data_IF_535112757957
#
_entry.id   IF_535112757957
#
_cell.length_a   1.000
_cell.length_b   1.000
_cell.length_c   1.000
_cell.angle_alpha   90.00
_cell.angle_beta   90.00
_cell.angle_gamma   90.00
#
_symmetry.space_group_name_H-M   'P 1'
#
loop_
_entity.id
_entity.type
_entity.pdbx_description
1 polymer ?
#
# COMPACT_ATOMS: atom_id res chain seq x y z
N UNK A 1 -14.75 22.48 -16.38
CA UNK A 1 -14.10 22.07 -15.02
C UNK A 1 -14.32 22.02 -13.59
N UNK A 2 -15.40 21.70 -13.32
CA UNK A 2 -16.04 21.11 -12.13
C UNK A 2 -16.29 19.40 -12.20
N UNK A 3 -16.52 19.21 -13.26
CA UNK A 3 -16.35 17.61 -13.70
C UNK A 3 -14.89 17.32 -13.66
N UNK A 4 -14.26 17.35 -14.23
CA UNK A 4 -12.58 17.04 -14.31
C UNK A 4 -12.08 17.29 -12.72
N UNK A 5 -12.63 18.50 -11.84
CA UNK A 5 -12.04 18.47 -10.52
C UNK A 5 -12.77 17.29 -9.95
N UNK A 6 -13.90 16.86 -9.65
CA UNK A 6 -14.58 15.40 -9.25
C UNK A 6 -13.49 13.78 -9.56
N UNK A 7 -13.49 14.11 -10.83
CA UNK A 7 -12.67 12.71 -11.69
C UNK A 7 -11.03 12.45 -10.90
N UNK A 8 -10.44 13.93 -10.83
CA UNK A 8 -9.32 14.01 -10.49
C UNK A 8 -9.17 13.72 -8.82
N UNK A 9 -10.28 14.88 -8.06
CA UNK A 9 -10.68 14.33 -6.98
C UNK A 9 -10.55 12.93 -6.45
N UNK A 10 -11.70 11.91 -6.75
CA UNK A 10 -12.14 10.60 -7.16
C UNK A 10 -10.37 9.52 -6.66
N UNK A 11 -9.69 10.29 -7.70
CA UNK A 11 -8.84 9.41 -8.30
C UNK A 11 -7.69 9.63 -7.31
N UNK A 12 -7.25 10.51 -6.83
CA UNK A 12 -6.60 11.13 -5.51
C UNK A 12 -7.73 10.56 -4.64
N UNK A 13 -8.17 10.53 -3.90
CA UNK A 13 -8.90 10.18 -2.97
C UNK A 13 -9.42 8.57 -3.01
N UNK A 14 -9.27 7.85 -3.90
CA UNK A 14 -9.25 6.49 -4.33
C UNK A 14 -7.81 5.90 -3.56
N UNK A 15 -6.40 6.53 -4.06
CA UNK A 15 -5.52 6.09 -3.90
C UNK A 15 -5.06 6.42 -2.02
N UNK A 16 -5.97 7.56 -1.42
CA UNK A 16 -5.50 7.75 -0.01
C UNK A 16 -6.42 6.35 0.81
N UNK A 17 -7.45 6.45 -0.02
CA UNK A 17 -8.42 5.40 0.91
C UNK A 17 -7.93 3.93 0.66
N UNK A 18 -6.86 3.22 -0.38
CA UNK A 18 -5.86 2.14 -0.13
C UNK A 18 -4.77 2.80 0.89
N UNK A 19 -4.12 3.64 1.04
CA UNK A 19 -3.31 3.62 1.91
C UNK A 19 -4.22 3.81 3.49
N UNK A 20 -5.60 4.09 3.24
CA UNK A 20 -5.79 4.47 4.91
C UNK A 20 -6.59 2.77 4.94
N UNK A 21 -6.35 2.03 4.15
CA UNK A 21 -7.26 0.24 4.26
C UNK A 21 -5.67 -0.27 4.65
N UNK A 22 -4.57 -0.24 4.05
CA UNK A 22 -3.26 -0.34 4.18
C UNK A 22 -3.15 -0.22 5.98
N UNK A 23 -3.91 1.03 6.89
CA UNK A 23 -3.08 1.30 7.97
C UNK A 23 -4.10 0.50 8.80
N UNK A 24 -5.00 0.45 8.34
CA UNK A 24 -6.25 0.16 8.84
C UNK A 24 -6.12 -1.41 9.34
N UNK A 25 -5.50 -2.54 8.23
CA UNK A 25 -5.00 -4.00 8.50
C UNK A 25 -4.29 -4.11 9.26
N UNK A 26 -3.01 -3.14 9.27
CA UNK A 26 -1.52 -3.23 10.14
C UNK A 26 -2.09 -2.50 11.64
N UNK A 27 -3.56 -1.87 12.06
CA UNK A 27 -3.21 -1.80 13.37
C UNK A 27 -4.73 -2.41 14.21
N UNK A 28 -5.31 -2.81 13.08
CA UNK A 28 -6.07 -3.63 13.51
C UNK A 28 -5.48 -5.74 14.28
N UNK A 29 -4.21 -5.66 13.11
CA UNK A 29 -3.63 -7.21 13.81
C UNK A 29 -2.59 -6.37 15.05
N UNK A 30 -1.62 -5.49 14.64
CA UNK A 30 -0.78 -5.33 15.62
C UNK A 30 -1.08 -4.07 16.44
N UNK A 31 -2.15 -3.57 16.70
CA UNK A 31 -2.54 -2.26 17.48
C UNK A 31 -1.19 -1.14 17.24
N UNK A 32 -0.63 -1.41 16.08
CA UNK A 32 0.31 -0.56 15.89
C UNK A 32 0.14 0.32 14.34
N UNK A 33 0.75 1.38 14.17
CA UNK A 33 0.75 2.23 13.24
C UNK A 33 2.17 2.40 12.61
N UNK A 34 2.02 1.97 10.96
CA UNK A 34 3.62 2.30 10.26
C UNK A 34 3.44 3.00 9.73
N UNK A 35 4.34 3.99 10.15
CA UNK A 35 4.21 5.16 9.30
C UNK A 35 5.17 5.34 8.42
N UNK A 36 6.33 4.33 8.02
CA UNK A 36 6.61 4.08 6.29
C UNK A 36 5.86 3.52 5.49
N UNK A 37 4.27 3.42 5.95
CA UNK A 37 3.56 3.11 4.64
C UNK A 37 3.72 4.05 3.10
N UNK A 38 3.48 5.23 3.51
CA UNK A 38 3.51 5.94 2.83
C UNK A 38 4.30 6.23 1.62
N UNK A 39 6.02 5.73 2.36
CA UNK A 39 7.47 5.12 1.82
C UNK A 39 7.11 3.82 0.52
N UNK A 40 6.64 3.26 1.56
CA UNK A 40 6.22 2.20 0.54
C UNK A 40 5.53 2.00 -0.54
N UNK A 41 4.25 2.94 -0.54
CA UNK A 41 3.75 3.76 -1.62
C UNK A 41 5.04 4.09 -2.86
N UNK A 42 5.81 5.02 -2.60
CA UNK A 42 6.41 5.71 -3.31
C UNK A 42 8.00 4.71 -3.63
N UNK A 43 8.07 3.90 -3.02
CA UNK A 43 9.06 2.28 -3.35
C UNK A 43 8.55 1.97 -4.62
N UNK A 44 7.13 1.15 -4.09
CA UNK A 44 6.50 0.92 -5.31
C UNK A 44 6.27 1.72 -6.65
N UNK A 45 5.87 2.36 -6.41
CA UNK A 45 5.88 2.87 -8.04
C UNK A 45 7.17 3.42 -8.37
N UNK A 46 8.20 3.56 -7.47
CA UNK A 46 9.95 3.75 -8.74
C UNK A 46 10.01 1.85 -8.68
N UNK A 47 10.25 1.28 -8.63
CA UNK A 47 10.49 -0.03 -8.63
C UNK A 47 9.45 -0.84 -10.03
N UNK A 48 8.06 -0.40 -9.94
CA UNK A 48 7.54 -0.80 -11.02
C UNK A 48 7.95 0.21 -12.03
N UNK A 49 8.09 1.19 -11.94
CA UNK A 49 8.67 1.97 -13.50
C UNK A 49 10.43 1.71 -13.65
N UNK A 50 10.68 1.32 -12.92
CA UNK A 50 12.33 0.55 -12.98
C UNK A 50 12.16 -0.64 -13.79
N UNK A 51 11.50 -1.36 -13.46
CA UNK A 51 10.97 -2.79 -14.24
C UNK A 51 10.68 -2.15 -15.59
N UNK A 52 9.61 -1.62 -15.39
CA UNK A 52 8.26 -1.27 -17.28
C UNK A 52 9.09 -0.16 -17.83
N UNK A 53 9.87 0.28 -17.63
CA UNK A 53 10.29 1.34 -18.31
C UNK A 53 11.95 1.10 -18.74
N UNK A 54 12.57 0.84 -17.33
CA UNK A 54 14.08 0.80 -17.32
C UNK A 54 14.50 -0.45 -18.02
N UNK A 55 13.83 -1.35 -17.55
CA UNK A 55 14.08 -2.58 -17.52
C UNK A 55 13.48 -3.58 -19.19
N UNK A 56 12.73 -2.94 -19.64
CA UNK A 56 11.76 -2.99 -20.92
C UNK A 56 10.47 -4.08 -20.45
N UNK A 57 10.37 -4.69 -19.19
CA UNK A 57 9.42 -5.62 -19.12
C UNK A 57 7.66 -5.26 -19.27
N UNK A 58 7.39 -6.59 -19.46
CA UNK A 58 5.52 -6.20 -19.80
C UNK A 58 5.52 -5.49 -18.13
N UNK A 59 4.11 -5.03 -18.71
CA UNK A 59 3.11 -4.29 -17.30
C UNK A 59 2.99 -5.66 -16.55
N UNK A 60 2.19 -6.71 -16.55
CA UNK A 60 2.02 -7.71 -15.61
C UNK A 60 3.10 -8.45 -14.72
N UNK A 61 3.83 -8.51 -15.27
CA UNK A 61 5.56 -9.08 -14.88
C UNK A 61 6.22 -8.46 -14.15
N UNK A 62 6.31 -6.65 -14.38
CA UNK A 62 5.92 -5.49 -13.49
C UNK A 62 6.10 -5.61 -12.35
N UNK A 63 4.14 -5.50 -12.74
CA UNK A 63 3.08 -5.43 -11.06
C UNK A 63 4.01 -6.63 -10.22
N UNK A 64 3.40 -7.87 -10.69
CA UNK A 64 3.63 -9.05 -10.07
C UNK A 64 4.96 -8.93 -9.27
N UNK A 65 6.33 -8.38 -9.98
CA UNK A 65 7.39 -8.42 -9.57
C UNK A 65 7.74 -7.33 -8.22
N UNK A 66 6.78 -5.87 -8.18
CA UNK A 66 7.16 -5.23 -7.33
C UNK A 66 5.98 -5.65 -6.32
N UNK A 67 4.76 -6.35 -6.36
CA UNK A 67 4.19 -6.82 -5.10
C UNK A 67 5.02 -7.26 -4.31
N UNK A 68 5.80 -8.54 -5.31
CA UNK A 68 6.63 -9.46 -4.07
C UNK A 68 7.65 -8.34 -3.35
N UNK A 69 8.75 -7.59 -3.94
CA UNK A 69 8.93 -6.85 -3.19
C UNK A 69 8.97 -5.71 -2.48
N UNK A 70 7.32 -5.36 -2.61
CA UNK A 70 6.67 -4.49 -1.54
C UNK A 70 6.64 -5.74 -0.48
N UNK A 71 6.19 -6.40 -0.64
CA UNK A 71 5.85 -7.77 0.58
C UNK A 71 6.99 -8.09 1.42
N UNK A 72 8.01 -8.44 0.75
CA UNK A 72 9.54 -7.96 1.02
C UNK A 72 9.98 -7.41 2.17
N UNK A 73 9.15 -6.08 1.54
CA UNK A 73 10.17 -4.95 2.12
C UNK A 73 9.03 -4.48 3.65
N UNK A 74 7.65 -4.85 3.53
CA UNK A 74 6.82 -4.97 4.49
C UNK A 74 7.05 -5.69 5.25
N UNK A 75 8.21 -7.45 5.17
CA UNK A 75 8.15 -8.11 6.02
C UNK A 75 9.61 -7.83 7.01
N UNK A 76 10.20 -7.01 6.44
CA UNK A 76 11.82 -6.31 6.57
C UNK A 76 11.61 -5.38 7.52
N UNK A 77 10.47 -4.00 7.46
CA UNK A 77 9.91 -3.16 8.24
C UNK A 77 9.20 -3.83 9.77
N UNK A 78 8.06 -5.03 9.18
CA UNK A 78 7.92 -5.63 10.45
C UNK A 78 8.69 -6.15 11.66
N UNK A 79 9.96 -7.35 10.89
CA UNK A 79 11.21 -7.32 11.65
C UNK A 79 11.98 -6.44 12.47
N UNK A 80 12.15 -5.74 11.47
CA UNK A 80 13.19 -4.53 12.30
C UNK A 80 12.33 -3.20 12.91
N UNK A 81 11.79 -3.09 12.43
CA UNK A 81 10.81 -1.97 13.28
C UNK A 81 9.63 -1.78 13.77
N UNK A 82 8.80 -2.95 13.87
CA UNK A 82 8.30 -2.82 14.56
C UNK A 82 8.45 -4.27 15.77
N UNK A 83 8.32 -5.06 15.56
CA UNK A 83 8.06 -6.37 16.02
C UNK A 83 9.68 -6.27 17.50
N UNK A 84 10.93 -5.45 17.18
CA UNK A 84 11.66 -5.75 18.65
C UNK A 84 10.68 -4.20 19.84
N UNK A 85 10.07 -3.77 19.35
CA UNK A 85 9.36 -2.76 20.13
C UNK A 85 8.19 -2.96 20.69
N UNK A 86 7.27 -4.03 20.40
CA UNK A 86 5.69 -4.64 20.77
C UNK A 86 6.10 -4.81 21.81
N UNK A 87 7.23 -5.35 22.42
CA UNK A 87 7.11 -6.18 23.70
C UNK A 87 7.65 -4.74 24.87
N UNK A 88 8.42 -3.26 24.46
CA UNK A 88 8.97 -2.77 25.23
C UNK A 88 8.13 -1.76 25.77
N UNK A 89 6.26 -2.08 25.86
CA UNK A 89 6.03 -0.97 26.04
C UNK A 89 5.82 0.56 25.62
N UNK A 90 6.92 0.56 24.65
CA UNK A 90 7.13 1.80 24.07
C UNK A 90 7.03 2.72 22.99
N UNK A 91 6.58 3.65 23.11
CA UNK A 91 6.40 4.55 21.60
C UNK A 91 7.00 4.55 20.59
N UNK A 92 8.57 3.92 20.98
CA UNK A 92 9.62 3.43 20.20
C UNK A 92 9.54 3.39 18.60
N UNK A 93 8.40 2.05 18.71
CA UNK A 93 8.19 1.65 17.24
C UNK A 93 7.41 2.58 16.62
N UNK A 94 6.84 3.83 16.86
CA UNK A 94 6.92 5.00 15.81
C UNK A 94 7.76 5.70 15.51
N UNK A 95 8.62 6.10 16.48
CA UNK A 95 9.90 6.60 15.75
C UNK A 95 10.33 5.71 14.54
N UNK A 96 10.86 4.35 14.96
CA UNK A 96 11.36 3.16 14.42
C UNK A 96 11.15 2.82 13.06
N UNK A 97 9.48 3.45 12.78
CA UNK A 97 8.72 3.19 11.42
C UNK A 97 9.18 4.45 10.76
N UNK A 98 9.04 5.77 11.14
CA UNK A 98 9.72 6.85 11.23
C UNK A 98 11.05 7.06 10.63
N UNK A 99 11.52 6.40 10.68
CA UNK A 99 12.86 6.44 11.17
C UNK A 99 13.17 5.67 9.12
N UNK A 100 13.04 4.53 9.56
CA UNK A 100 12.78 3.20 8.50
C UNK A 100 12.09 4.01 7.02
N UNK A 101 10.58 4.81 7.20
CA UNK A 101 10.59 5.12 6.43
C UNK A 101 11.46 6.97 5.60
N UNK A 102 12.17 7.46 6.46
CA UNK A 102 12.99 8.11 5.90
C UNK A 102 14.25 7.99 5.26
N UNK A 103 15.05 6.55 5.62
CA UNK A 103 16.00 5.71 4.93
C UNK A 103 15.36 5.14 3.49
N UNK A 104 14.36 5.11 3.49
CA UNK A 104 13.71 4.37 2.34
C UNK A 104 13.50 5.34 1.02
N UNK A 105 12.90 6.42 1.68
CA UNK A 105 12.61 7.74 0.81
C UNK A 105 14.47 8.07 0.48
N UNK A 106 15.78 8.00 1.25
CA UNK A 106 16.71 8.85 0.80
C UNK A 106 17.51 7.37 -0.66
N UNK A 107 16.89 6.06 -0.02
CA UNK A 107 17.74 5.19 -0.57
C UNK A 107 16.71 5.21 -2.05
N UNK A 108 16.08 5.60 -2.41
CA UNK A 108 15.01 6.05 -3.22
C UNK A 108 15.73 6.75 -4.39
N UNK A 109 16.08 8.12 -3.73
CA UNK A 109 16.74 8.90 -3.98
C UNK A 109 18.06 9.51 -4.34
N UNK A 110 18.91 8.55 -3.65
CA UNK A 110 19.91 7.89 -4.28
C UNK A 110 20.13 7.17 -5.49
N UNK A 111 19.16 6.46 -5.75
CA UNK A 111 19.28 5.33 -6.78
C UNK A 111 18.24 5.92 -7.81
N UNK A 112 17.43 6.46 -7.66
CA UNK A 112 17.02 7.07 -8.50
C UNK A 112 16.68 8.69 -9.17
N UNK A 113 16.86 9.46 -8.39
CA UNK A 113 16.79 10.73 -8.29
C UNK A 113 16.22 11.29 -7.91
N UNK A 114 16.07 13.16 -7.84
CA UNK A 114 14.92 13.47 -7.34
C UNK A 114 13.99 14.41 -8.45
N UNK A 115 14.24 14.11 -9.76
CA UNK A 115 13.20 14.27 -10.33
C UNK A 115 11.99 13.33 -10.55
N UNK A 116 11.01 14.03 -10.61
CA UNK A 116 9.63 13.50 -11.02
C UNK A 116 9.69 12.43 -12.44
N UNK A 117 9.04 11.40 -12.60
CA UNK A 117 9.33 10.95 -13.59
C UNK A 117 7.48 10.41 -13.88
N UNK A 118 7.45 10.80 -15.42
CA UNK A 118 6.12 10.05 -15.54
C UNK A 118 5.92 9.11 -16.25
N UNK A 119 5.32 8.35 -15.67
CA UNK A 119 4.57 7.00 -16.47
C UNK A 119 4.07 6.99 -17.70
N UNK A 120 5.20 6.31 -18.83
CA UNK A 120 4.73 6.19 -19.92
C UNK A 120 3.21 5.14 -20.08
N UNK A 121 2.53 5.79 -20.03
CA UNK A 121 1.35 4.92 -20.58
C UNK A 121 0.16 5.83 -21.86
N UNK A 122 0.03 4.76 -22.54
CA UNK A 122 -1.28 5.64 -23.54
C UNK A 122 -2.33 6.04 -22.93
N UNK A 123 -2.62 5.58 -21.53
CA UNK A 123 -4.29 6.16 -21.08
C UNK A 123 -3.57 7.48 -19.89
N UNK A 124 -2.63 8.05 -20.54
CA UNK A 124 -2.12 9.22 -19.61
C UNK A 124 -2.23 10.60 -21.04
N UNK A 125 -1.97 9.65 -22.34
CA UNK A 125 -1.21 10.71 -23.77
C UNK A 125 -3.20 11.64 -24.17
N UNK A 126 -3.87 11.41 -23.98
CA UNK A 126 -5.17 11.48 -24.72
C UNK A 126 -6.41 11.53 -23.96
N UNK A 127 -7.12 13.01 -23.34
CA UNK A 127 -8.20 12.93 -23.13
C UNK A 127 -9.30 12.53 -23.52
N UNK A 128 -10.34 11.91 -22.97
CA UNK A 128 -12.05 11.29 -23.33
C UNK A 128 -12.53 12.50 -22.60
N UNK A 129 -12.90 12.78 -23.48
CA UNK A 129 -14.47 13.53 -23.09
C UNK A 129 -15.44 12.77 -22.22
N UNK A 130 -15.43 13.00 -21.21
CA UNK A 130 -16.66 12.19 -20.41
C UNK A 130 -17.77 13.61 -19.64
N UNK A 131 -18.57 13.63 -20.05
CA UNK A 131 -19.74 14.78 -19.86
C UNK A 131 -19.27 16.48 -19.93
N UNK A 132 -18.66 16.15 -21.02
CA UNK A 132 -18.10 18.01 -21.49
C UNK A 132 -16.65 18.03 -20.78
N UNK A 133 -16.08 17.15 -20.02
CA UNK A 133 -15.16 17.52 -19.34
C UNK A 133 -13.75 16.59 -20.31
N UNK A 134 -12.89 17.16 -20.42
CA UNK A 134 -11.67 16.26 -20.72
C UNK A 134 -10.69 15.81 -19.33
N UNK A 135 -11.05 13.86 -18.95
CA UNK A 135 -10.76 13.26 -18.67
C UNK A 135 -9.65 12.15 -19.08
N UNK A 136 -8.40 12.11 -17.98
CA UNK A 136 -7.63 11.05 -18.32
C UNK A 136 -8.14 9.54 -18.14
N UNK A 137 -7.78 8.89 -19.03
CA UNK A 137 -8.68 7.30 -18.88
C UNK A 137 -8.12 6.56 -17.49
N UNK A 138 -6.79 6.92 -17.02
CA UNK A 138 -5.76 6.94 -15.53
C UNK A 138 -6.96 7.62 -14.52
N UNK A 139 -7.39 8.40 -14.36
CA UNK A 139 -8.43 9.21 -13.69
C UNK A 139 -9.36 8.24 -13.41
N UNK A 140 -10.00 7.66 -14.18
CA UNK A 140 -10.85 6.69 -13.81
C UNK A 140 -10.26 4.98 -13.68
N UNK A 141 -9.53 4.53 -14.15
CA UNK A 141 -8.75 3.22 -13.91
C UNK A 141 -8.58 3.55 -12.26
N UNK A 142 -7.73 4.27 -11.51
CA UNK A 142 -7.23 4.38 -10.66
C UNK A 142 -8.51 3.78 -9.38
N UNK A 143 -9.48 4.82 -9.39
CA UNK A 143 -11.33 4.50 -8.63
C UNK A 143 -11.44 3.27 -8.74
N UNK A 144 -11.60 3.15 -9.85
CA UNK A 144 -12.41 1.62 -10.06
C UNK A 144 -11.16 0.10 -9.60
N UNK A 145 -9.82 0.28 -10.10
CA UNK A 145 -8.60 -0.57 -8.95
C UNK A 145 -8.54 -0.80 -7.75
N UNK A 146 -8.83 0.80 -7.36
CA UNK A 146 -8.76 0.73 -5.86
C UNK A 146 -10.53 -0.25 -5.37
N UNK A 147 -10.90 0.33 -5.77
CA UNK A 147 -12.36 -0.58 -5.48
C UNK A 147 -12.58 -1.99 -5.22
N UNK A 148 -11.81 -2.50 -6.57
CA UNK A 148 -11.67 -3.95 -6.86
C UNK A 148 -10.57 -4.38 -5.63
N UNK A 149 -9.50 -3.71 -5.65
CA UNK A 149 -8.53 -4.38 -4.40
C UNK A 149 -9.48 -4.86 -3.41
N UNK A 150 -9.65 -3.30 -2.64
CA UNK A 150 -11.00 -3.00 -1.74
C UNK A 150 -11.47 -4.21 -1.54
N UNK A 151 -12.45 -4.71 -2.40
CA UNK A 151 -13.40 -5.54 -2.62
C UNK A 151 -12.75 -6.79 -2.09
N UNK A 152 -11.23 -7.02 -3.16
CA UNK A 152 -10.90 -8.31 -3.13
C UNK A 152 -10.46 -9.12 -1.43
N UNK A 153 -9.75 -7.62 -1.09
CA UNK A 153 -9.49 -7.71 0.67
C UNK A 153 -10.44 -8.24 1.52
N UNK A 154 -11.80 -7.08 1.68
CA UNK A 154 -12.56 -7.65 2.08
C UNK A 154 -13.29 -9.07 1.63
N UNK A 155 -13.09 -9.51 0.57
CA UNK A 155 -13.85 -11.22 0.38
C UNK A 155 -12.50 -11.96 1.13
N UNK A 156 -11.29 -11.62 0.75
CA UNK A 156 -9.97 -12.19 1.74
C UNK A 156 -10.21 -12.69 3.10
N UNK A 157 -10.84 -11.46 3.94
CA UNK A 157 -11.02 -11.19 5.26
C UNK A 157 -12.38 -11.97 5.59
N UNK A 158 -13.29 -12.02 4.33
CA UNK A 158 -14.71 -12.97 4.70
C UNK A 158 -14.73 -13.97 4.70
N UNK A 159 -13.69 -14.33 3.51
CA UNK A 159 -14.14 -15.89 3.06
C UNK A 159 -12.77 -16.90 3.37
N UNK A 160 -11.66 -16.50 3.93
CA UNK A 160 -10.22 -16.97 4.03
C UNK A 160 -10.50 -17.37 5.27
N UNK A 161 -9.88 -19.12 6.08
CA UNK A 161 -9.65 -19.01 7.42
C UNK A 161 -8.46 -17.85 8.43
N UNK A 162 -7.44 -17.43 7.32
CA UNK A 162 -6.39 -16.42 7.77
C UNK A 162 -7.53 -15.58 8.04
N UNK A 163 -8.50 -14.37 6.96
CA UNK A 163 -8.92 -13.33 7.13
C UNK A 163 -9.94 -13.56 8.50
N UNK A 164 -10.55 -14.60 8.71
CA UNK A 164 -11.33 -14.69 10.21
C UNK A 164 -10.66 -15.23 11.46
N UNK A 165 -9.40 -15.48 11.55
CA UNK A 165 -8.28 -15.38 12.38
C UNK A 165 -8.01 -14.11 12.82
N UNK A 166 -7.29 -13.40 11.71
CA UNK A 166 -7.55 -12.01 11.71
C UNK A 166 -8.18 -10.82 12.12
N UNK A 167 -9.42 -11.57 12.02
CA UNK A 167 -10.50 -10.75 12.32
C UNK A 167 -11.19 -10.97 14.11
N UNK A 168 -10.71 -12.09 14.28
CA UNK A 168 -10.73 -12.72 15.80
C UNK A 168 -9.87 -11.99 16.84
N UNK A 169 -8.52 -11.61 15.87
CA UNK A 169 -7.28 -11.30 17.28
C UNK A 169 -7.70 -9.59 17.02
N UNK A 170 -8.38 -8.88 15.46
CA UNK A 170 -8.87 -7.94 15.78
C UNK A 170 -9.65 -7.18 17.16
N UNK A 171 -10.44 -8.35 17.17
CA UNK A 171 -11.65 -7.89 18.32
C UNK A 171 -11.55 -8.52 19.39
N UNK A 172 -10.18 -9.09 19.88
CA UNK A 172 -9.77 -8.97 21.35
C UNK A 172 -8.85 -10.19 20.91
N UNK A 173 -7.36 -9.86 21.78
CA UNK A 173 -6.15 -10.28 21.68
C UNK A 173 -6.47 -11.90 22.58
N UNK A 174 -7.06 -11.52 23.59
CA UNK A 174 -6.75 -12.10 25.23
C UNK A 174 -7.43 -13.45 24.77
N UNK A 175 -9.24 -13.46 23.73
CA UNK A 175 -10.00 -14.17 23.26
C UNK A 175 -9.41 -15.41 22.45
N UNK A 176 -8.04 -15.07 21.22
CA UNK A 176 -7.92 -15.81 20.06
C UNK A 176 -6.30 -16.40 20.52
N UNK A 177 -5.95 -15.48 21.84
CA UNK A 177 -4.66 -16.37 22.86
C UNK A 177 -5.29 -17.90 23.45
N UNK A 178 -6.74 -17.79 23.79
CA UNK A 178 -7.59 -18.88 24.88
C UNK A 178 -7.75 -20.11 23.81
N UNK A 179 -8.49 -19.75 22.25
CA UNK A 179 -8.45 -20.52 21.56
C UNK A 179 -7.52 -21.31 20.95
N UNK A 180 -6.12 -21.14 21.49
CA UNK A 180 -5.52 -22.02 21.09
C UNK A 180 -4.47 -21.34 19.47
N UNK A 181 -4.80 -19.85 19.52
CA UNK A 181 -3.90 -19.40 17.85
C UNK A 181 -2.66 -18.44 18.92
N UNK A 182 -1.81 -19.22 18.80
CA UNK A 182 -0.18 -19.05 19.10
C UNK A 182 0.34 -17.73 18.64
N UNK A 183 0.55 -16.53 19.53
CA UNK A 183 0.66 -15.27 19.41
C UNK A 183 2.00 -14.36 18.27
N UNK A 184 3.17 -16.35 17.79
CA UNK A 184 3.90 -16.65 16.82
C UNK A 184 3.47 -16.80 15.24
N UNK A 185 2.22 -16.88 14.83
CA UNK A 185 1.57 -17.57 13.65
C UNK A 185 1.09 -15.81 13.09
N UNK A 186 0.59 -14.70 13.26
CA UNK A 186 0.73 -13.26 13.09
C UNK A 186 1.45 -12.43 12.86
#
# INVERSE_FOLDING_TARGET
>A
MLAQVVFTGLALGSMYALVALGYNITYATSQTVNFSQGQSVMVGAVVAYALYVGAGWPLPLAVVVTLVVLAALGVLVERVAVRPFLRASSIAWLLSTIAIGIIAENVVMVLFGKDARAFPSSLTQQPVTVLGAGVYPHELLVPVAGLAVMVLVELAFRRTLRGKALRAVAFSHDAAGLMGDRKSVV
#
